data_IF_147621595929
#
_entry.id   IF_147621595929
#
_cell.length_a   1.000
_cell.length_b   1.000
_cell.length_c   1.000
_cell.angle_alpha   90.00
_cell.angle_beta   90.00
_cell.angle_gamma   90.00
#
_symmetry.space_group_name_H-M   'P 1'
#
loop_
_entity.id
_entity.type
_entity.pdbx_description
1 polymer ?
#
# COMPACT_ATOMS: atom_id res chain seq x y z
N UNK A 1 12.33 -8.44 -17.84
CA UNK A 1 11.40 -7.50 -17.31
C UNK A 1 9.74 -8.21 -17.23
N UNK A 2 9.78 -8.81 -16.03
CA UNK A 2 7.76 -9.59 -16.51
C UNK A 2 6.87 -8.50 -15.87
N UNK A 3 5.82 -8.08 -16.21
CA UNK A 3 4.40 -7.06 -15.86
C UNK A 3 3.81 -8.04 -15.73
N UNK A 4 2.31 -8.45 -14.91
CA UNK A 4 1.34 -8.88 -15.03
C UNK A 4 0.08 -8.17 -14.97
N UNK A 5 -0.69 -7.96 -16.27
CA UNK A 5 -1.94 -7.17 -16.39
C UNK A 5 -3.46 -8.06 -16.77
N UNK A 6 -4.07 -7.49 -15.30
CA UNK A 6 -5.17 -8.14 -15.64
C UNK A 6 -6.39 -8.03 -14.78
N UNK A 7 -7.37 -8.45 -14.81
CA UNK A 7 -8.58 -8.47 -13.72
C UNK A 7 -8.74 -9.51 -12.86
N UNK A 8 -8.29 -9.34 -11.20
CA UNK A 8 -8.58 -10.53 -10.28
C UNK A 8 -7.46 -11.26 -10.27
N UNK A 9 -6.38 -11.18 -10.91
CA UNK A 9 -5.37 -11.85 -10.75
C UNK A 9 -4.50 -12.40 -9.84
N UNK A 10 -4.05 -13.29 -9.35
CA UNK A 10 -3.59 -14.23 -7.80
C UNK A 10 -2.30 -13.98 -8.65
N UNK A 11 -1.27 -14.01 -8.18
CA UNK A 11 0.03 -14.53 -8.46
C UNK A 11 0.80 -14.69 -6.41
N UNK A 12 1.67 -15.76 -6.67
CA UNK A 12 2.81 -16.08 -5.71
C UNK A 12 4.35 -16.19 -6.35
N UNK A 13 4.56 -15.67 -7.99
CA UNK A 13 5.39 -15.46 -8.21
C UNK A 13 6.20 -13.96 -8.44
N UNK A 14 7.29 -13.91 -8.32
CA UNK A 14 8.00 -12.41 -8.37
C UNK A 14 7.49 -11.83 -9.66
N UNK A 15 7.41 -10.73 -9.61
CA UNK A 15 6.96 -9.76 -10.61
C UNK A 15 7.35 -8.29 -10.39
N UNK A 16 8.05 -7.44 -11.57
CA UNK A 16 8.73 -6.47 -11.22
C UNK A 16 7.72 -5.70 -11.02
N UNK A 17 6.34 -5.46 -11.88
CA UNK A 17 5.09 -4.67 -12.43
C UNK A 17 3.96 -5.36 -12.21
N UNK A 18 2.59 -5.03 -11.10
CA UNK A 18 1.75 -5.51 -11.35
C UNK A 18 0.48 -4.07 -11.51
N UNK A 19 -0.14 -4.84 -12.49
CA UNK A 19 -0.71 -3.37 -13.57
C UNK A 19 -2.38 -3.67 -13.34
N UNK A 20 -3.78 -3.53 -12.47
CA UNK A 20 -4.67 -4.07 -12.66
C UNK A 20 -5.47 -3.89 -12.05
N UNK A 21 -6.66 -4.00 -12.13
CA UNK A 21 -7.96 -4.34 -11.05
C UNK A 21 -7.92 -5.43 -10.15
N UNK A 22 -8.18 -5.41 -8.82
CA UNK A 22 -8.35 -6.17 -8.05
C UNK A 22 -6.95 -7.55 -7.89
N UNK A 23 -6.05 -7.03 -7.97
CA UNK A 23 -4.67 -8.11 -8.44
C UNK A 23 -4.43 -8.46 -6.75
N UNK A 24 -3.80 -9.66 -6.37
CA UNK A 24 -3.46 -10.09 -5.37
C UNK A 24 -2.18 -10.78 -5.52
N UNK A 25 -0.93 -10.47 -4.42
CA UNK A 25 0.06 -11.30 -4.69
C UNK A 25 0.94 -11.56 -3.36
N UNK A 26 1.20 -12.63 -3.40
CA UNK A 26 2.09 -13.14 -2.00
C UNK A 26 3.65 -13.25 -2.67
N UNK A 27 4.32 -12.22 -3.50
CA UNK A 27 5.59 -12.36 -3.95
C UNK A 27 6.29 -11.22 -4.01
N UNK A 28 7.63 -11.13 -3.26
CA UNK A 28 8.03 -9.58 -4.14
C UNK A 28 7.74 -9.01 -4.98
N UNK A 29 7.67 -7.25 -5.71
CA UNK A 29 7.15 -6.37 -6.34
C UNK A 29 7.92 -5.39 -6.45
N UNK A 30 8.47 -4.89 -7.43
CA UNK A 30 8.59 -2.86 -7.37
C UNK A 30 7.74 -2.24 -7.07
N UNK A 31 6.63 -2.47 -7.94
CA UNK A 31 5.39 -1.76 -8.06
C UNK A 31 3.90 -2.51 -8.30
N UNK A 32 2.83 -2.30 -7.93
CA UNK A 32 1.72 -2.19 -7.87
C UNK A 32 0.80 -0.44 -8.41
N UNK A 33 0.53 -1.26 -9.38
CA UNK A 33 -0.64 -0.24 -10.00
C UNK A 33 -2.14 -0.22 -10.27
N UNK A 34 -3.31 0.38 -9.70
CA UNK A 34 -3.95 -0.15 -9.71
C UNK A 34 -5.11 0.23 -8.95
N UNK A 35 -6.11 -0.79 -9.06
CA UNK A 35 -7.40 -0.69 -8.20
C UNK A 35 -7.84 -1.83 -7.46
N UNK A 36 -7.19 -1.63 -5.65
CA UNK A 36 -8.35 -2.67 -5.17
C UNK A 36 -7.48 -3.93 -4.77
N UNK A 37 -5.73 -3.35 -4.83
CA UNK A 37 -4.51 -4.25 -5.24
C UNK A 37 -4.18 -4.67 -3.27
N UNK A 38 -3.86 -6.02 -3.51
CA UNK A 38 -3.99 -6.52 -1.87
C UNK A 38 -2.00 -7.43 -2.07
N UNK A 39 -1.41 -7.06 -1.52
CA UNK A 39 -0.18 -7.11 -1.45
C UNK A 39 0.71 -7.67 0.23
N UNK A 40 1.28 -9.03 -0.06
CA UNK A 40 1.65 -9.64 1.18
C UNK A 40 3.40 -9.68 0.71
N UNK A 41 3.57 -9.06 0.51
CA UNK A 41 5.29 -9.28 0.73
C UNK A 41 5.92 -7.76 0.00
N UNK A 42 7.07 -7.78 0.18
CA UNK A 42 8.10 -6.60 -0.48
C UNK A 42 7.86 -5.84 -1.28
N UNK A 43 7.03 -4.78 -1.32
CA UNK A 43 7.22 -4.02 -2.39
C UNK A 43 7.92 -2.51 -2.39
N UNK A 44 8.26 -1.71 -3.49
CA UNK A 44 8.62 -0.61 -3.08
C UNK A 44 7.44 0.53 -3.00
N UNK A 45 6.76 0.31 -4.25
CA UNK A 45 5.70 1.15 -4.70
C UNK A 45 4.36 0.50 -4.55
N UNK A 46 2.92 1.40 -4.38
CA UNK A 46 1.87 1.31 -4.72
C UNK A 46 1.06 2.57 -5.14
N UNK A 47 0.71 2.09 -6.01
CA UNK A 47 -0.12 3.61 -6.84
C UNK A 47 -1.21 3.06 -7.15
N UNK A 48 -2.40 3.70 -6.35
CA UNK A 48 -3.49 3.13 -7.07
C UNK A 48 -5.09 3.98 -6.29
N UNK A 49 -6.03 2.86 -6.08
CA UNK A 49 -7.14 3.23 -4.98
C UNK A 49 -7.27 1.90 -4.56
N UNK A 50 -7.19 2.57 -3.16
CA UNK A 50 -7.80 1.08 -2.33
C UNK A 50 -7.03 -0.03 -2.01
N UNK A 51 -5.59 0.24 -1.96
CA UNK A 51 -4.62 -0.58 -2.17
C UNK A 51 -4.42 -1.35 -0.49
N UNK A 52 -4.05 -2.70 -0.63
CA UNK A 52 -3.93 -3.22 1.03
C UNK A 52 -2.42 -4.16 0.93
N UNK A 53 -1.39 -3.56 1.93
CA UNK A 53 -0.25 -4.04 1.98
C UNK A 53 -0.08 -4.86 3.16
N UNK A 54 0.11 -5.75 3.49
CA UNK A 54 0.86 -6.68 4.78
C UNK A 54 2.23 -6.81 5.11
N UNK A 55 2.95 -5.75 4.42
CA UNK A 55 4.70 -5.91 4.09
C UNK A 55 5.23 -4.64 4.31
N UNK A 56 6.93 -4.47 3.97
CA UNK A 56 7.43 -3.39 3.99
C UNK A 56 7.59 -3.03 2.74
N UNK A 57 6.15 -2.08 2.75
CA UNK A 57 6.27 -1.17 1.41
C UNK A 57 7.02 0.46 1.63
N UNK A 58 7.68 1.13 0.33
CA UNK A 58 8.29 1.95 1.10
C UNK A 58 7.65 3.48 0.41
N UNK A 59 6.28 3.56 -0.21
CA UNK A 59 5.71 4.21 -0.79
C UNK A 59 4.35 3.73 -1.34
N UNK A 60 3.39 4.75 -0.68
CA UNK A 60 2.31 4.36 -1.43
C UNK A 60 1.75 5.71 -1.63
N UNK A 61 1.10 6.08 -2.83
CA UNK A 61 0.26 6.93 -3.31
C UNK A 61 -1.22 6.38 -3.70
N UNK A 62 -1.88 6.95 -3.44
CA UNK A 62 -3.35 6.89 -3.69
C UNK A 62 -4.63 7.28 -3.42
N UNK A 63 -5.66 6.66 -3.15
CA UNK A 63 -6.74 7.20 -2.20
C UNK A 63 -7.31 6.12 -1.54
N UNK A 64 -7.41 5.89 -0.03
CA UNK A 64 -7.81 4.78 0.76
C UNK A 64 -6.75 3.37 1.11
N UNK A 65 -5.50 3.97 1.29
CA UNK A 65 -4.53 2.88 0.84
C UNK A 65 -4.63 2.16 2.60
N UNK A 66 -4.52 1.33 2.65
CA UNK A 66 -4.07 0.81 4.12
C UNK A 66 -2.93 -0.49 4.29
N UNK A 67 -1.78 -0.08 5.16
CA UNK A 67 -0.68 -0.78 5.16
C UNK A 67 -0.27 -1.64 6.39
N UNK A 68 -0.02 -2.24 6.84
CA UNK A 68 0.54 -3.13 8.53
C UNK A 68 2.06 -3.11 7.98
N UNK A 69 2.72 -2.09 8.62
CA UNK A 69 4.17 -2.70 8.66
C UNK A 69 5.01 -0.89 9.25
N UNK A 70 6.03 -0.60 9.34
CA UNK A 70 6.99 0.28 9.78
C UNK A 70 7.65 0.92 8.55
N UNK A 71 7.89 2.14 8.80
CA UNK A 71 8.89 3.01 8.27
C UNK A 71 8.27 3.60 6.44
N UNK A 72 7.17 4.23 6.40
CA UNK A 72 6.23 4.81 5.11
C UNK A 72 6.05 5.82 4.68
N UNK A 73 6.12 6.22 3.56
CA UNK A 73 5.45 7.41 3.07
C UNK A 73 4.27 7.10 2.94
N UNK A 74 3.36 7.99 2.84
CA UNK A 74 1.96 7.58 2.17
C UNK A 74 1.71 8.79 1.32
N UNK A 75 1.17 9.27 0.12
CA UNK A 75 0.68 10.34 -0.16
C UNK A 75 -0.47 10.41 -0.83
N UNK A 76 -2.07 11.03 -0.41
CA UNK A 76 -2.89 10.53 -0.72
C UNK A 76 -4.09 11.06 -0.02
N UNK A 77 -4.93 10.65 0.15
CA UNK A 77 -6.26 10.75 0.79
C UNK A 77 -7.08 9.20 1.31
N UNK A 78 -6.91 9.47 2.46
CA UNK A 78 -7.87 8.29 3.50
C UNK A 78 -7.17 6.86 3.66
N UNK A 79 -5.57 7.55 3.93
CA UNK A 79 -4.41 6.66 4.43
C UNK A 79 -4.71 5.56 5.20
N UNK A 80 -4.57 5.03 6.09
CA UNK A 80 -4.46 4.25 6.94
C UNK A 80 -2.65 2.99 7.32
N UNK A 81 -2.50 3.55 8.46
CA UNK A 81 -0.77 2.27 8.53
C UNK A 81 -0.77 1.97 10.11
N UNK A 82 -0.78 1.20 10.07
CA UNK A 82 -0.42 0.12 11.31
C UNK A 82 1.07 -0.21 11.63
N UNK A 83 1.49 0.28 12.62
CA UNK A 83 3.17 0.39 12.78
C UNK A 83 4.07 1.29 12.61
N UNK A 84 5.13 1.73 13.53
CA UNK A 84 6.01 2.73 13.73
C UNK A 84 6.42 3.40 12.52
N UNK A 85 6.66 4.63 12.19
CA UNK A 85 7.92 5.35 11.73
C UNK A 85 7.21 5.92 10.05
N UNK A 86 5.65 6.08 10.25
CA UNK A 86 5.24 6.70 8.71
C UNK A 86 5.08 8.40 8.91
N UNK A 87 5.73 8.83 7.91
CA UNK A 87 5.52 10.05 6.69
C UNK A 87 4.12 10.06 6.49
N UNK A 88 2.95 11.05 6.53
CA UNK A 88 1.70 11.36 6.17
C UNK A 88 2.04 12.75 5.40
N UNK A 89 1.90 12.51 3.73
CA UNK A 89 1.90 13.51 3.27
C UNK A 89 0.46 13.55 2.20
N UNK A 90 -0.64 13.34 3.33
CA UNK A 90 -2.24 13.73 2.42
C UNK A 90 -3.43 14.63 3.72
N UNK A 91 -4.34 14.05 3.15
CA UNK A 91 -5.52 14.21 4.51
C UNK A 91 -6.63 13.10 4.75
N UNK A 92 -6.89 13.16 5.67
CA UNK A 92 -7.81 11.97 6.34
C UNK A 92 -6.73 10.87 6.55
N UNK A 93 -5.48 10.95 6.89
CA UNK A 93 -4.78 9.94 7.11
C UNK A 93 -4.66 9.30 8.69
N UNK A 94 -4.67 8.41 8.71
CA UNK A 94 -4.93 7.68 10.20
C UNK A 94 -3.38 6.41 10.33
N UNK A 95 -3.26 6.67 11.97
CA UNK A 95 -1.72 6.00 12.46
C UNK A 95 -2.24 5.64 13.23
N UNK A 96 -2.17 3.81 13.78
CA UNK A 96 -1.76 3.48 15.15
C UNK A 96 -0.55 3.04 15.28
N UNK A 97 0.10 3.56 16.61
CA UNK A 97 1.44 3.87 16.82
C UNK A 97 1.55 2.40 17.47
N UNK A 98 0.58 1.70 18.51
CA UNK A 98 0.18 1.30 19.57
C UNK A 98 -1.22 0.73 19.65
N UNK A 99 -1.92 -0.17 20.05
CA UNK A 99 -2.96 -0.85 20.79
C UNK A 99 -3.82 0.61 21.28
N UNK A 100 -4.64 0.82 21.17
CA UNK A 100 -5.26 2.07 21.40
C UNK A 100 -4.81 3.64 21.59
N UNK A 101 -3.76 3.91 20.52
CA UNK A 101 -3.31 4.88 20.32
C UNK A 101 -3.60 5.45 18.45
N UNK A 102 -4.44 6.34 18.61
CA UNK A 102 -4.99 6.37 16.98
C UNK A 102 -4.54 7.66 16.76
N UNK A 103 -3.46 8.55 15.93
CA UNK A 103 -3.23 9.60 15.38
C UNK A 103 -4.20 10.00 14.23
N UNK A 104 -4.93 11.03 14.12
CA UNK A 104 -5.71 11.33 12.72
C UNK A 104 -4.80 12.44 12.26
N UNK A 105 -4.35 12.44 11.23
CA UNK A 105 -3.69 13.65 10.95
C UNK A 105 -4.48 14.40 9.42
N UNK A 106 -5.13 15.54 9.93
CA UNK A 106 -5.50 16.44 9.01
C UNK A 106 -4.47 17.24 9.03
N UNK A 107 -3.86 17.64 7.13
CA UNK A 107 -3.21 19.18 6.87
C UNK A 107 -4.59 20.13 6.93
N UNK A 108 -3.71 21.03 7.47
CA UNK A 108 -4.27 22.54 7.80
C UNK A 108 -4.09 23.33 6.34
#
# INVERSE_FOLDING_TARGET
MKTMKGFGETSNSPAKTFEGFGETSNSPGKTFEGFGETSNSLAKTFEGFGETSNSPGKTFEGFGETSNSLGKTFEGFGETSNGPGGTFNGHGETFNTRPGLQMVLGKA
#
